data_IF_941446190851
#
_entry.id   IF_941446190851
#
_cell.length_a   1.000
_cell.length_b   1.000
_cell.length_c   1.000
_cell.angle_alpha   90.00
_cell.angle_beta   90.00
_cell.angle_gamma   90.00
#
_symmetry.space_group_name_H-M   'P 1'
#
loop_
_entity.id
_entity.type
_entity.pdbx_description
1 polymer ?
#
# COMPACT_ATOMS: atom_id res chain seq x y z
N UNK A 1 18.43 -5.80 -6.77
CA UNK A 1 19.62 -5.35 -6.71
C UNK A 1 20.07 -5.59 -8.25
N UNK A 2 19.76 -6.33 -9.08
CA UNK A 2 20.01 -6.77 -10.44
C UNK A 2 19.58 -5.04 -11.31
N UNK A 3 18.24 -4.91 -11.62
CA UNK A 3 17.97 -3.70 -12.02
C UNK A 3 18.32 -2.30 -11.35
N UNK A 4 18.74 -2.11 -10.10
CA UNK A 4 19.51 -1.12 -9.74
C UNK A 4 20.90 -0.96 -10.22
N UNK A 5 21.43 -1.82 -10.29
CA UNK A 5 22.68 -2.53 -10.89
C UNK A 5 22.76 -1.74 -12.39
N UNK A 6 21.94 -1.96 -13.16
CA UNK A 6 21.53 -2.02 -14.78
C UNK A 6 21.44 -0.15 -14.73
N UNK A 7 20.69 0.16 -13.99
CA UNK A 7 19.91 1.91 -13.80
C UNK A 7 21.02 2.67 -13.47
N UNK A 8 21.52 2.31 -12.17
CA UNK A 8 22.46 3.12 -11.61
C UNK A 8 24.26 2.93 -12.11
N UNK A 9 24.89 2.12 -12.43
CA UNK A 9 25.90 1.40 -12.80
C UNK A 9 26.32 1.28 -14.16
N UNK A 10 25.13 1.33 -15.04
CA UNK A 10 24.85 0.95 -16.13
C UNK A 10 25.59 -0.56 -17.05
N UNK A 11 25.22 -1.20 -15.72
CA UNK A 11 26.08 -3.13 -16.03
C UNK A 11 25.05 -3.68 -15.80
N UNK A 12 25.38 -4.84 -16.51
CA UNK A 12 24.64 -6.50 -17.17
C UNK A 12 25.33 -6.60 -16.03
N UNK A 13 24.25 -8.09 -15.78
CA UNK A 13 24.98 -9.20 -15.04
C UNK A 13 26.08 -9.46 -15.10
N UNK A 14 26.60 -10.11 -16.13
CA UNK A 14 27.56 -10.31 -16.35
C UNK A 14 29.05 -9.84 -16.35
N UNK A 15 28.81 -8.38 -15.71
CA UNK A 15 29.41 -6.75 -15.95
C UNK A 15 30.14 -6.26 -17.11
N UNK A 16 29.59 -6.53 -17.95
CA UNK A 16 29.75 -5.64 -19.23
C UNK A 16 28.84 -4.45 -19.24
N UNK A 17 29.42 -3.08 -19.89
CA UNK A 17 28.91 -1.49 -19.88
C UNK A 17 27.62 -2.04 -20.70
N UNK A 18 26.41 -0.99 -20.43
CA UNK A 18 25.52 -1.00 -21.31
C UNK A 18 25.71 0.75 -21.92
N UNK A 19 25.17 0.39 -23.58
CA UNK A 19 25.42 1.54 -24.39
C UNK A 19 24.19 2.38 -23.48
N UNK A 20 22.77 2.00 -23.23
CA UNK A 20 21.99 2.47 -23.11
C UNK A 20 20.99 2.53 -21.86
N UNK A 21 21.72 2.95 -20.54
CA UNK A 21 21.04 2.82 -19.24
C UNK A 21 19.67 3.03 -18.70
N UNK A 22 18.66 2.22 -18.39
CA UNK A 22 17.02 1.98 -18.11
C UNK A 22 17.43 3.22 -17.23
N UNK A 23 16.61 4.38 -16.89
CA UNK A 23 15.90 4.98 -16.15
C UNK A 23 14.59 4.38 -14.98
N UNK A 24 14.43 3.51 -15.08
CA UNK A 24 13.18 3.16 -14.21
C UNK A 24 12.80 3.63 -12.59
N UNK A 25 11.93 4.13 -12.60
CA UNK A 25 11.32 3.87 -11.45
C UNK A 25 11.03 3.11 -10.18
N UNK A 26 11.66 2.21 -9.80
CA UNK A 26 11.57 0.73 -9.18
C UNK A 26 11.08 1.13 -7.80
N UNK A 27 9.66 0.03 -7.93
CA UNK A 27 8.92 -0.05 -7.06
C UNK A 27 9.07 -1.56 -6.31
N UNK A 28 8.67 -1.78 -5.03
CA UNK A 28 8.68 -3.44 -4.57
C UNK A 28 6.95 -3.40 -3.70
N UNK A 29 6.73 -4.27 -3.59
CA UNK A 29 5.18 -4.93 -2.73
C UNK A 29 6.51 -5.02 -1.38
N UNK A 30 5.28 -4.17 -0.59
CA UNK A 30 5.31 -4.21 1.34
C UNK A 30 3.93 -5.09 1.56
N UNK A 31 4.54 -5.50 2.79
CA UNK A 31 2.84 -6.16 3.65
C UNK A 31 3.18 -6.30 4.91
N UNK A 32 2.77 -4.98 5.81
CA UNK A 32 2.61 -4.72 7.12
C UNK A 32 2.72 -5.71 7.99
N UNK A 33 1.52 -6.91 7.17
CA UNK A 33 0.90 -7.61 8.45
C UNK A 33 1.62 -9.16 7.90
N UNK A 34 2.41 -9.24 7.68
CA UNK A 34 2.67 -10.50 7.11
C UNK A 34 3.67 -11.36 7.89
N UNK A 35 4.05 -10.58 9.15
CA UNK A 35 5.46 -11.07 10.09
C UNK A 35 5.09 -9.91 11.08
N UNK A 36 6.30 -10.25 12.20
CA UNK A 36 6.18 -9.09 13.16
C UNK A 36 6.80 -7.66 12.49
N UNK A 37 6.52 -6.72 12.69
CA UNK A 37 7.03 -5.20 12.19
C UNK A 37 8.19 -4.95 12.04
N UNK A 38 8.87 -5.54 13.03
CA UNK A 38 10.47 -5.78 13.19
C UNK A 38 10.95 -6.21 12.06
N UNK A 39 10.51 -7.66 11.62
CA UNK A 39 11.27 -8.46 10.62
C UNK A 39 10.30 -7.98 9.37
N UNK A 40 9.28 -7.57 9.37
CA UNK A 40 8.76 -7.27 8.28
C UNK A 40 10.04 -5.62 7.72
N UNK A 41 10.41 -4.51 8.73
CA UNK A 41 11.20 -3.76 8.24
C UNK A 41 12.32 -4.01 7.87
N UNK A 42 13.01 -5.32 8.61
CA UNK A 42 14.06 -5.54 7.84
C UNK A 42 14.33 -6.30 6.21
N UNK A 43 13.34 -6.68 5.98
CA UNK A 43 12.99 -7.00 4.77
C UNK A 43 12.06 -5.88 3.40
N UNK A 44 11.95 -5.00 4.41
CA UNK A 44 11.50 -3.66 3.32
C UNK A 44 12.93 -2.91 3.28
N UNK A 45 13.78 -2.70 4.30
CA UNK A 45 15.11 -2.19 3.93
C UNK A 45 16.42 -2.41 2.78
N UNK A 46 16.11 -4.07 3.55
CA UNK A 46 16.79 -4.97 1.99
C UNK A 46 16.31 -4.35 0.62
N UNK A 47 14.35 -4.00 0.69
CA UNK A 47 14.33 -3.51 -0.93
C UNK A 47 14.83 -2.59 -1.28
N UNK A 48 15.01 -1.40 -0.05
CA UNK A 48 15.46 -0.22 -0.63
C UNK A 48 16.59 -0.25 -0.93
N UNK A 49 17.60 -1.43 -0.16
CA UNK A 49 19.19 -1.16 -0.57
C UNK A 49 19.35 -1.86 -1.45
N UNK A 50 17.89 -2.83 -2.20
CA UNK A 50 18.44 -3.40 -3.65
C UNK A 50 17.68 -2.63 -4.61
N UNK A 51 17.34 -1.14 -4.34
CA UNK A 51 17.04 -0.27 -4.92
C UNK A 51 15.61 0.30 -5.68
N UNK A 52 14.76 0.07 -4.72
CA UNK A 52 13.66 -0.11 -4.53
C UNK A 52 13.24 2.00 -4.01
N UNK A 53 12.35 2.22 -4.96
CA UNK A 53 12.23 4.15 -4.86
C UNK A 53 10.42 3.94 -3.99
N UNK A 54 9.39 2.80 -4.20
CA UNK A 54 8.49 3.04 -3.78
C UNK A 54 7.83 1.41 -3.47
N UNK A 55 6.77 1.65 -2.23
CA UNK A 55 6.35 0.33 -2.08
C UNK A 55 4.48 0.75 -2.15
N UNK A 56 4.27 -0.25 -2.87
CA UNK A 56 2.71 -1.05 -2.92
C UNK A 56 2.62 -1.82 -1.64
N UNK A 57 1.93 -1.28 -0.82
CA UNK A 57 1.34 -2.54 0.31
C UNK A 57 -0.04 -3.36 -0.20
N UNK A 58 -0.16 -4.36 0.59
CA UNK A 58 -1.20 -5.31 0.11
C UNK A 58 -2.16 -3.96 1.59
N UNK A 59 -3.12 -4.72 1.40
CA UNK A 59 -4.25 -4.58 1.91
C UNK A 59 -4.59 -4.22 3.64
N UNK A 60 -4.12 -2.68 3.53
CA UNK A 60 -4.63 -2.87 4.93
C UNK A 60 -6.46 -1.98 5.50
N UNK A 61 -6.67 -2.69 6.64
CA UNK A 61 -7.61 -2.76 7.15
C UNK A 61 -7.21 -2.57 8.63
N UNK A 62 -6.26 -2.07 9.54
CA UNK A 62 -5.72 -1.58 10.56
C UNK A 62 -4.50 -0.39 10.44
N UNK A 63 -5.25 0.95 10.57
CA UNK A 63 -4.48 1.67 10.28
C UNK A 63 -3.40 2.12 11.43
N UNK A 64 -3.61 1.76 12.77
CA UNK A 64 -2.90 1.65 14.05
C UNK A 64 -1.90 0.52 13.72
N UNK A 65 -2.10 -0.37 14.05
CA UNK A 65 -0.89 -1.16 13.16
C UNK A 65 -0.23 -1.41 12.37
N UNK A 66 -0.31 -0.65 11.28
CA UNK A 66 0.25 -0.20 10.11
C UNK A 66 1.57 0.60 10.98
N UNK A 67 1.13 1.58 11.40
CA UNK A 67 1.82 2.59 12.23
C UNK A 67 2.43 2.34 12.83
N UNK A 68 2.71 0.75 13.55
CA UNK A 68 3.68 0.22 14.37
C UNK A 68 4.76 -0.33 13.23
N UNK A 69 4.52 -1.07 12.18
CA UNK A 69 5.35 -1.10 10.66
C UNK A 69 5.69 0.37 10.57
N UNK A 70 5.22 1.47 10.02
CA UNK A 70 5.87 2.77 9.73
C UNK A 70 6.95 3.26 11.11
N UNK A 71 6.73 2.99 11.80
CA UNK A 71 7.73 3.26 13.59
C UNK A 71 8.90 2.06 13.28
N UNK A 72 8.77 0.91 12.72
CA UNK A 72 9.85 -0.03 12.46
C UNK A 72 11.31 0.56 11.05
N UNK A 73 10.16 0.92 10.36
CA UNK A 73 10.59 1.74 9.07
C UNK A 73 11.77 2.76 9.41
N UNK A 74 10.90 3.64 10.36
CA UNK A 74 11.36 4.70 10.67
C UNK A 74 13.40 4.49 11.48
N UNK A 75 12.87 3.60 12.73
CA UNK A 75 13.80 3.07 13.24
C UNK A 75 14.83 2.98 12.51
N UNK A 76 14.74 2.52 11.25
CA UNK A 76 15.63 1.86 10.53
C UNK A 76 16.38 2.96 9.22
N UNK A 77 16.16 4.11 9.67
CA UNK A 77 16.25 5.38 8.52
C UNK A 77 15.91 5.40 7.07
N UNK A 78 14.84 4.49 7.15
CA UNK A 78 14.58 4.50 5.64
C UNK A 78 12.91 4.50 5.47
N UNK A 79 12.65 5.39 6.02
CA UNK A 79 10.89 6.29 5.70
C UNK A 79 10.73 7.28 5.17
N UNK A 80 12.00 7.74 4.92
CA UNK A 80 12.04 9.08 3.88
C UNK A 80 12.80 8.59 2.31
N UNK A 81 13.20 7.55 2.46
CA UNK A 81 14.87 7.09 1.36
C UNK A 81 13.43 6.40 0.15
N UNK A 82 12.12 6.02 0.85
CA UNK A 82 11.14 5.23 -0.28
C UNK A 82 9.71 6.17 0.00
N UNK A 83 8.91 5.95 -1.81
CA UNK A 83 7.53 6.26 -0.95
C UNK A 83 6.54 5.46 -0.80
N UNK A 84 5.51 5.31 -0.24
CA UNK A 84 4.70 4.62 0.18
C UNK A 84 3.39 4.60 -0.39
N UNK A 85 2.95 3.37 -0.62
CA UNK A 85 1.25 4.23 -1.54
C UNK A 85 0.26 2.23 -0.89
N UNK A 86 -0.05 2.83 0.33
CA UNK A 86 -1.43 2.22 1.11
C UNK A 86 -2.35 1.48 0.14
N UNK A 87 -2.45 0.29 0.01
CA UNK A 87 -3.14 -0.44 -0.20
C UNK A 87 -4.37 -0.29 0.29
N UNK A 88 -5.46 0.25 -0.56
CA UNK A 88 -7.06 -0.03 0.55
C UNK A 88 -8.17 -0.63 -0.68
N UNK A 89 -9.08 -1.35 -0.58
CA UNK A 89 -9.75 -1.87 -1.13
C UNK A 89 -11.19 -2.01 -0.38
N UNK A 90 -12.05 -1.39 -1.02
CA UNK A 90 -13.16 -1.68 -0.11
C UNK A 90 -14.16 -3.19 -0.42
N UNK A 91 -14.58 -3.11 1.10
CA UNK A 91 -15.35 -4.44 1.06
C UNK A 91 -16.68 -4.47 0.57
N UNK A 92 -17.31 -5.89 -0.22
CA UNK A 92 -18.83 -5.85 -0.75
C UNK A 92 -19.50 -6.09 0.14
N UNK A 93 -18.79 -7.31 0.94
CA UNK A 93 -19.58 -8.17 1.68
C UNK A 93 -19.10 -8.41 2.57
N UNK A 94 -19.58 -9.60 3.33
CA UNK A 94 -18.77 -10.39 4.78
C UNK A 94 -17.99 -11.20 4.31
N UNK A 95 -18.06 -11.84 2.99
CA UNK A 95 -17.49 -12.96 2.73
C UNK A 95 -16.34 -12.51 2.26
N UNK A 96 -16.40 -11.18 1.26
CA UNK A 96 -14.83 -10.88 1.03
C UNK A 96 -14.30 -10.60 2.11
N UNK A 97 -14.35 -9.73 2.74
CA UNK A 97 -13.87 -10.08 4.26
C UNK A 97 -13.55 -11.04 5.06
N UNK A 98 -13.49 -12.15 5.03
CA UNK A 98 -13.07 -13.04 5.39
C UNK A 98 -12.10 -13.80 4.11
N UNK A 99 -12.54 -13.55 2.71
CA UNK A 99 -11.97 -14.02 2.05
C UNK A 99 -10.54 -13.67 2.32
N UNK A 100 -10.38 -12.28 2.34
CA UNK A 100 -9.28 -10.91 2.51
C UNK A 100 -8.48 -11.27 3.25
N UNK A 101 -9.28 -12.42 5.00
CA UNK A 101 -8.67 -12.41 6.20
C UNK A 101 -7.63 -13.67 5.98
N UNK A 102 -8.49 -14.47 5.78
CA UNK A 102 -7.99 -16.04 5.30
C UNK A 102 -7.20 -16.27 4.28
N UNK A 103 -7.37 -16.20 3.29
CA UNK A 103 -7.04 -16.75 2.12
C UNK A 103 -6.09 -15.58 1.33
N UNK A 104 -6.00 -14.50 1.80
CA UNK A 104 -5.01 -13.17 1.15
C UNK A 104 -3.66 -13.57 1.43
N UNK A 105 -3.04 -13.50 1.65
CA UNK A 105 -1.16 -13.55 2.51
C UNK A 105 -1.14 -12.54 2.50
N UNK A 106 -0.65 -12.21 3.99
CA UNK A 106 -0.23 -11.26 4.30
C UNK A 106 -0.89 -9.78 4.71
N UNK A 107 -2.56 -10.06 4.64
CA UNK A 107 -3.86 -9.14 4.81
C UNK A 107 -4.34 -9.61 5.85
N UNK A 108 -4.71 -8.57 7.04
CA UNK A 108 -5.26 -8.88 8.17
C UNK A 108 -6.37 -7.98 8.03
N UNK A 109 -7.77 -8.35 8.46
CA UNK A 109 -9.03 -7.94 8.71
C UNK A 109 -9.41 -8.04 10.11
N UNK A 110 -9.38 -6.50 10.74
CA UNK A 110 -10.04 -6.89 12.45
C UNK A 110 -11.31 -6.98 12.13
N UNK A 111 -11.47 -7.82 13.60
CA UNK A 111 -12.65 -8.05 14.17
C UNK A 111 -13.53 -7.22 14.30
N UNK A 112 -13.26 -6.09 14.72
CA UNK A 112 -14.21 -4.81 14.54
C UNK A 112 -14.83 -4.52 13.51
N UNK A 113 -14.16 -4.94 11.95
CA UNK A 113 -14.36 -4.65 10.33
C UNK A 113 -15.21 -5.72 10.11
N UNK A 114 -14.83 -6.98 10.54
CA UNK A 114 -15.67 -8.06 10.36
C UNK A 114 -17.41 -7.64 10.98
N UNK A 115 -17.43 -7.36 12.24
CA UNK A 115 -18.87 -7.32 13.16
C UNK A 115 -19.25 -6.44 12.15
N UNK A 116 -18.32 -5.17 11.93
CA UNK A 116 -19.37 -4.23 10.76
C UNK A 116 -19.82 -4.59 9.70
N UNK A 117 -19.20 -5.53 9.17
CA UNK A 117 -19.83 -5.94 7.82
C UNK A 117 -21.00 -7.05 7.78
N UNK A 118 -20.53 -7.56 8.78
CA UNK A 118 -21.90 -8.69 9.44
C UNK A 118 -23.02 -7.82 9.83
N UNK A 119 -22.85 -6.95 10.47
CA UNK A 119 -23.90 -6.36 11.30
C UNK A 119 -24.56 -5.65 9.48
N UNK A 120 -23.91 -5.19 8.74
CA UNK A 120 -24.54 -4.50 7.67
C UNK A 120 -25.31 -5.01 6.88
N UNK A 121 -25.66 -6.63 6.73
CA UNK A 121 -26.39 -6.73 5.75
C UNK A 121 -26.42 -6.71 4.44
N UNK A 122 -27.48 -6.04 4.38
CA UNK A 122 -27.98 -5.52 3.07
C UNK A 122 -27.45 -4.48 2.56
N UNK A 123 -27.14 -3.76 3.32
CA UNK A 123 -26.07 -2.37 3.21
C UNK A 123 -24.47 -2.66 3.28
N UNK A 124 -24.36 -3.91 3.07
CA UNK A 124 -22.61 -4.02 3.01
C UNK A 124 -21.87 -3.00 2.34
N UNK A 125 -22.21 -3.46 0.81
CA UNK A 125 -21.51 -2.80 -0.04
C UNK A 125 -21.45 -0.81 0.59
N UNK A 126 -22.27 -0.44 0.96
CA UNK A 126 -22.07 1.19 1.79
C UNK A 126 -21.10 1.66 2.88
N UNK A 127 -21.65 0.42 3.48
CA UNK A 127 -20.40 -0.28 4.66
C UNK A 127 -19.28 -0.35 4.26
N UNK A 128 -18.93 -1.20 3.50
CA UNK A 128 -17.48 -1.40 3.00
C UNK A 128 -16.69 -0.59 2.45
N UNK A 129 -17.25 1.09 1.95
CA UNK A 129 -17.46 2.36 0.72
C UNK A 129 -16.78 3.34 2.50
N UNK A 130 -17.86 3.23 3.67
CA UNK A 130 -17.31 3.44 4.66
C UNK A 130 -16.24 3.74 5.21
N UNK A 131 -16.35 2.15 5.51
CA UNK A 131 -14.12 1.71 6.15
C UNK A 131 -13.44 2.07 5.21
N UNK A 132 -13.48 1.67 3.99
CA UNK A 132 -12.32 2.08 2.95
C UNK A 132 -11.93 3.81 3.06
N UNK A 133 -13.17 4.95 3.52
CA UNK A 133 -12.68 6.25 3.21
C UNK A 133 -12.25 6.30 4.98
N UNK A 134 -13.27 5.63 5.85
CA UNK A 134 -12.05 5.96 7.42
C UNK A 134 -10.58 5.31 7.19
N UNK A 135 -10.32 4.62 6.86
CA UNK A 135 -9.00 4.07 6.50
C UNK A 135 -8.04 4.90 5.78
N UNK A 136 -8.56 5.55 4.78
CA UNK A 136 -8.30 6.64 4.33
C UNK A 136 -7.40 7.98 4.33
N UNK A 137 -8.82 8.20 5.35
CA UNK A 137 -8.44 9.25 6.59
C UNK A 137 -7.54 8.80 7.24
N UNK A 138 -7.60 8.13 7.90
CA UNK A 138 -6.41 7.54 9.05
C UNK A 138 -5.33 7.38 8.25
N UNK A 139 -4.73 7.31 7.10
CA UNK A 139 -3.29 6.98 7.17
C UNK A 139 -2.91 7.95 6.10
N UNK A 140 -3.31 9.00 5.43
CA UNK A 140 -3.41 9.92 4.66
C UNK A 140 -2.50 11.26 5.26
N UNK A 141 -2.31 11.40 6.59
CA UNK A 141 -1.92 12.03 7.27
C UNK A 141 -0.45 11.36 7.60
N UNK A 142 -0.55 10.04 8.37
CA UNK A 142 0.32 9.26 8.97
C UNK A 142 2.26 10.04 7.93
N UNK A 143 2.64 9.65 8.67
CA UNK A 143 4.01 10.49 8.49
C UNK A 143 4.80 8.81 7.45
N UNK A 144 5.33 9.54 6.59
CA UNK A 144 5.84 8.61 5.22
C UNK A 144 4.92 7.65 4.17
N UNK A 145 3.36 8.11 4.82
CA UNK A 145 2.83 8.21 3.29
C UNK A 145 2.64 8.51 2.51
N UNK A 146 2.41 8.68 1.51
CA UNK A 146 2.88 9.60 0.20
C UNK A 146 1.45 9.21 -0.84
N UNK A 147 0.94 8.11 -0.70
CA UNK A 147 -0.31 8.07 -1.46
C UNK A 147 -1.13 6.68 -1.11
N UNK A 148 -2.05 6.56 -1.94
CA UNK A 148 -2.84 5.63 -2.19
C UNK A 148 -2.95 4.78 -3.18
N UNK A 149 -3.19 3.14 -3.03
CA UNK A 149 -3.11 2.30 -4.17
C UNK A 149 -4.66 1.52 -3.90
N UNK A 150 -5.48 2.85 -4.62
CA UNK A 150 -6.78 1.63 -4.50
C UNK A 150 -7.28 1.26 -5.67
N UNK A 151 -7.71 -0.46 -5.19
CA UNK A 151 -8.00 -1.13 -5.93
C UNK A 151 -9.16 -1.57 -5.92
N UNK A 152 -10.35 -1.59 -6.40
CA UNK A 152 -11.63 -1.68 -6.74
C UNK A 152 -12.32 -3.38 -7.17
N UNK A 153 -11.73 -4.28 -7.66
CA UNK A 153 -11.36 -5.62 -7.95
C UNK A 153 -13.19 -6.09 -8.18
N UNK A 154 -12.91 -5.62 -9.81
CA UNK A 154 -14.46 -6.05 -10.50
C UNK A 154 -15.63 -4.80 -9.62
N UNK A 155 -15.15 -3.47 -9.32
CA UNK A 155 -16.37 -2.77 -8.48
C UNK A 155 -15.75 -1.63 -9.04
N UNK A 156 -15.43 -1.36 -10.40
CA UNK A 156 -14.42 -0.20 -11.26
C UNK A 156 -15.17 1.08 -10.85
N UNK A 157 -16.37 1.47 -10.96
CA UNK A 157 -17.05 2.30 -10.86
C UNK A 157 -17.68 2.90 -9.63
N UNK A 158 -16.96 2.58 -8.23
CA UNK A 158 -17.04 3.07 -7.26
C UNK A 158 -15.88 3.73 -6.92
N UNK A 159 -14.87 3.80 -7.76
CA UNK A 159 -13.33 4.61 -7.69
C UNK A 159 -13.64 6.07 -7.73
N UNK A 160 -14.08 6.46 -8.11
CA UNK A 160 -14.74 8.00 -8.62
C UNK A 160 -15.32 8.35 -7.04
N UNK A 161 -16.32 7.50 -6.73
CA UNK A 161 -17.02 8.04 -5.36
C UNK A 161 -16.09 8.26 -4.43
N UNK A 162 -15.09 7.26 -4.21
CA UNK A 162 -14.06 7.15 -2.78
C UNK A 162 -13.11 8.24 -3.00
N UNK A 163 -12.62 8.52 -4.20
CA UNK A 163 -11.66 9.54 -4.57
C UNK A 163 -12.24 10.92 -4.23
N UNK A 164 -13.55 11.40 -4.66
CA UNK A 164 -14.07 12.29 -4.24
C UNK A 164 -14.68 12.73 -2.85
N UNK A 165 -14.94 11.59 -1.94
CA UNK A 165 -15.46 11.81 -0.91
C UNK A 165 -14.15 11.96 0.18
N UNK A 166 -13.04 10.95 -0.10
CA UNK A 166 -12.04 10.92 0.35
C UNK A 166 -10.73 12.13 0.26
N UNK A 167 -11.23 13.26 -0.38
CA UNK A 167 -10.50 14.50 -0.54
C UNK A 167 -9.46 14.75 -1.67
N UNK A 168 -9.79 13.37 -2.41
CA UNK A 168 -7.92 12.69 -2.99
C UNK A 168 -7.95 13.57 -4.97
N UNK A 169 -9.03 14.44 -4.75
CA UNK A 169 -9.41 14.59 -6.08
C UNK A 169 -7.98 15.79 -5.98
N UNK A 170 -7.46 16.41 -7.25
CA UNK A 170 -6.09 17.43 -7.39
C UNK A 170 -7.61 18.75 -7.87
N UNK A 171 -7.05 19.81 -6.86
CA UNK A 171 -7.23 21.13 -7.86
C UNK A 171 -6.40 21.14 -8.43
N UNK A 172 -7.09 21.66 -9.95
CA UNK A 172 -6.27 21.55 -11.16
C UNK A 172 -4.87 22.15 -10.90
N UNK A 173 -3.75 21.75 -10.57
CA UNK A 173 -2.71 22.43 -11.23
C UNK A 173 -2.91 23.14 -12.19
N UNK A 174 -2.62 24.27 -12.42
CA UNK A 174 -2.39 24.73 -14.09
C UNK A 174 -1.05 23.86 -15.01
N UNK A 175 -1.71 23.55 -15.80
CA UNK A 175 -0.41 23.31 -16.63
C UNK A 175 0.98 24.26 -17.18
N UNK A 176 2.09 23.99 -16.09
CA UNK A 176 3.26 25.06 -16.80
C UNK A 176 3.27 25.23 -17.75
#
# INVERSE_FOLDING_TARGET
WILRRMRDEGKYLDGRSMKFRPQYFLGAAAAPFASRPEFQAIREHKKVNAGAQFFQTNLVYDPDGMEVWLNELAKRDILDKVYILIGVTPLKNLKMAQYMHKDVPGVFVPDKVMKRMEAAGDGAEEEGVQIALEIIEAVKSKQGVNGIHLMAVGWEEIVPRIVTEAGLTREQVPAL
#
